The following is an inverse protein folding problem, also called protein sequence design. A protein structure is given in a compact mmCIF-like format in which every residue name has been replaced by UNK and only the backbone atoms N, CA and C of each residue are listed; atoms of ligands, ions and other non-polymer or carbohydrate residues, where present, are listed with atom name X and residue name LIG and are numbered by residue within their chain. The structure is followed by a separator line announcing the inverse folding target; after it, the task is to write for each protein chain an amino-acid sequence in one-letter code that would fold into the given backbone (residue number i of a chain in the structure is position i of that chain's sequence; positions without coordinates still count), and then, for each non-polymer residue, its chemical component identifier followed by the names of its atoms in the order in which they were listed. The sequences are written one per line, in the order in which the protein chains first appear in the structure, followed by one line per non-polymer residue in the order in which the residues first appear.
data_IF_810824643891
#
_entry.id   IF_810824643891
#
_cell.length_a   1.000
_cell.length_b   1.000
_cell.length_c   1.000
_cell.angle_alpha   90.00
_cell.angle_beta   90.00
_cell.angle_gamma   90.00
#
_symmetry.space_group_name_H-M   'P 1'
#
loop_
_entity.id
_entity.type
_entity.pdbx_description
1 polymer ?
#
# COMPACT_ATOMS: atom_id res chain seq x y z
N UNK A 1 11.92 -64.69 -39.44
CA UNK A 1 12.68 -65.45 -38.32
C UNK A 1 13.32 -64.11 -37.07
N UNK A 2 12.12 -63.12 -36.79
CA UNK A 2 11.89 -62.23 -36.02
C UNK A 2 11.12 -61.81 -35.34
N UNK A 3 9.55 -62.54 -35.24
CA UNK A 3 8.83 -62.58 -34.96
C UNK A 3 8.71 -63.40 -33.16
N UNK A 4 8.95 -64.43 -33.84
CA UNK A 4 9.04 -65.31 -32.78
C UNK A 4 9.78 -64.89 -31.59
N UNK A 5 11.11 -64.14 -31.89
CA UNK A 5 11.78 -63.57 -30.23
C UNK A 5 11.47 -62.23 -30.04
N UNK A 6 10.55 -61.70 -30.50
CA UNK A 6 9.94 -60.41 -30.53
C UNK A 6 8.95 -60.84 -29.34
N UNK A 7 7.89 -62.10 -29.60
CA UNK A 7 6.81 -62.69 -29.56
C UNK A 7 7.47 -62.98 -27.59
N UNK A 8 8.44 -63.92 -27.61
CA UNK A 8 9.27 -64.25 -26.08
C UNK A 8 9.82 -62.71 -25.50
N UNK A 9 10.25 -62.09 -26.18
CA UNK A 9 11.15 -60.74 -25.23
C UNK A 9 9.74 -59.74 -24.99
N UNK A 10 8.47 -59.78 -25.50
CA UNK A 10 7.26 -59.15 -24.98
C UNK A 10 6.85 -59.49 -23.81
N UNK A 11 6.65 -61.30 -23.54
CA UNK A 11 6.11 -61.53 -22.93
C UNK A 11 7.07 -61.64 -21.38
N UNK A 12 8.22 -61.96 -21.88
CA UNK A 12 9.24 -61.77 -20.54
C UNK A 12 9.48 -60.49 -19.85
N UNK A 13 9.00 -59.37 -21.13
CA UNK A 13 8.70 -57.90 -20.55
C UNK A 13 7.54 -57.80 -19.92
N UNK A 14 6.39 -57.98 -20.45
CA UNK A 14 4.81 -58.21 -19.35
C UNK A 14 5.32 -58.72 -18.24
N UNK A 15 6.04 -60.14 -18.33
CA UNK A 15 6.06 -60.61 -16.55
C UNK A 15 6.88 -60.00 -15.86
N UNK A 16 7.84 -59.44 -16.62
CA UNK A 16 8.63 -58.50 -15.12
C UNK A 16 7.66 -57.04 -14.86
N UNK A 17 7.07 -56.50 -15.69
CA UNK A 17 6.52 -55.52 -15.31
C UNK A 17 5.22 -55.64 -14.72
N UNK A 18 4.77 -57.11 -14.71
CA UNK A 18 3.45 -57.83 -13.97
C UNK A 18 4.23 -57.82 -12.66
N UNK A 19 5.08 -58.56 -11.88
CA UNK A 19 6.08 -58.41 -11.09
C UNK A 19 6.58 -57.48 -10.39
N UNK A 20 6.75 -56.14 -10.98
CA UNK A 20 6.85 -55.00 -10.39
C UNK A 20 5.67 -54.36 -10.07
N UNK A 21 4.92 -54.50 -10.77
CA UNK A 21 3.15 -54.46 -10.39
C UNK A 21 2.55 -54.71 -8.86
N UNK A 22 2.71 -56.22 -9.09
CA UNK A 22 2.54 -57.62 -8.17
C UNK A 22 3.45 -56.47 -7.03
N UNK A 23 4.78 -56.25 -6.66
CA UNK A 23 4.87 -55.94 -5.58
C UNK A 23 5.22 -54.34 -5.54
N UNK A 24 5.21 -53.27 -6.21
CA UNK A 24 4.66 -51.99 -6.31
C UNK A 24 3.68 -51.36 -6.59
N UNK A 25 2.79 -51.97 -7.11
CA UNK A 25 1.46 -51.44 -7.50
C UNK A 25 0.55 -50.86 -6.36
N UNK A 26 0.89 -51.50 -5.11
CA UNK A 26 -0.48 -51.16 -3.84
C UNK A 26 0.22 -49.36 -3.63
N UNK A 27 1.81 -49.52 -3.25
CA UNK A 27 2.56 -48.04 -2.96
C UNK A 27 2.33 -47.60 -4.22
N UNK A 28 2.22 -47.60 -5.29
CA UNK A 28 1.95 -45.90 -6.42
C UNK A 28 0.10 -45.52 -6.48
N UNK A 29 -0.52 -46.64 -5.91
CA UNK A 29 -2.34 -46.35 -5.53
C UNK A 29 -2.18 -45.63 -4.34
N UNK A 30 -1.00 -46.10 -3.74
CA UNK A 30 -1.25 -45.17 -2.29
C UNK A 30 -0.53 -43.79 -1.92
N UNK A 31 0.22 -43.49 -3.17
CA UNK A 31 0.96 -42.68 -3.66
C UNK A 31 -0.07 -41.63 -4.14
N UNK A 32 -0.90 -42.19 -5.19
CA UNK A 32 -1.97 -41.28 -5.91
C UNK A 32 -2.95 -41.20 -5.35
N UNK A 33 -3.30 -41.83 -4.37
CA UNK A 33 -4.18 -41.56 -2.94
C UNK A 33 -4.29 -39.86 -2.29
N UNK A 34 -3.05 -40.73 -1.76
CA UNK A 34 -2.14 -39.43 -1.01
C UNK A 34 -2.08 -37.99 -1.76
N UNK A 35 -1.55 -38.13 -3.15
CA UNK A 35 -1.91 -36.99 -3.72
C UNK A 35 -3.31 -36.39 -3.99
N UNK A 36 -3.93 -37.17 -4.67
CA UNK A 36 -5.55 -36.84 -4.84
C UNK A 36 -6.07 -35.66 -3.32
N UNK A 37 -5.92 -36.61 -1.90
CA UNK A 37 -6.49 -36.45 -0.68
C UNK A 37 -6.08 -35.27 -0.69
N UNK A 38 -4.59 -34.82 -0.49
CA UNK A 38 -3.32 -33.76 -0.20
C UNK A 38 -4.05 -32.68 -1.13
N UNK A 39 -4.50 -32.54 -2.43
CA UNK A 39 -4.51 -31.76 -3.49
C UNK A 39 -6.12 -31.20 -3.02
N UNK A 40 -6.87 -32.18 -2.64
CA UNK A 40 -8.48 -32.35 -2.62
C UNK A 40 -8.71 -31.37 -0.84
N UNK A 41 -7.69 -31.36 -0.13
CA UNK A 41 -7.74 -30.93 1.10
C UNK A 41 -7.23 -29.19 0.88
N UNK A 42 -6.59 -29.01 0.17
CA UNK A 42 -6.06 -27.84 -0.14
C UNK A 42 -6.79 -26.68 -1.68
N UNK A 43 -7.54 -27.81 -2.22
CA UNK A 43 -8.66 -26.63 -3.33
C UNK A 43 -9.76 -26.31 -2.16
N UNK A 44 -9.98 -27.22 -1.37
CA UNK A 44 -11.09 -27.24 -0.06
C UNK A 44 -10.89 -25.76 0.59
N UNK A 45 -10.23 -26.15 1.46
CA UNK A 45 -9.48 -24.41 1.87
C UNK A 45 -9.15 -23.31 1.24
N UNK A 46 -8.99 -23.52 0.14
CA UNK A 46 -8.94 -22.10 -0.84
C UNK A 46 -9.98 -21.68 -0.99
N UNK A 47 -11.03 -22.87 -1.58
CA UNK A 47 -12.31 -22.40 -1.71
C UNK A 47 -12.98 -21.44 -0.39
N UNK A 48 -12.71 -22.34 0.19
CA UNK A 48 -13.28 -21.75 1.89
C UNK A 48 -12.83 -20.37 2.27
N UNK A 49 -11.71 -20.13 2.02
CA UNK A 49 -11.23 -18.90 2.20
C UNK A 49 -11.58 -17.68 1.02
N UNK A 50 -11.54 -18.26 -0.10
CA UNK A 50 -12.00 -17.35 -1.28
C UNK A 50 -13.59 -16.84 -0.69
N UNK A 51 -14.18 -17.64 -0.74
CA UNK A 51 -16.00 -17.58 -0.21
C UNK A 51 -15.64 -16.47 0.82
N UNK A 52 -15.13 -16.78 1.97
CA UNK A 52 -15.30 -15.86 2.83
C UNK A 52 -14.68 -14.49 2.51
N UNK A 53 -13.49 -14.13 1.71
CA UNK A 53 -13.18 -13.40 0.99
C UNK A 53 -14.20 -12.35 0.35
N UNK A 54 -14.76 -12.96 -0.61
CA UNK A 54 -16.21 -12.73 -1.23
C UNK A 54 -16.76 -11.81 -0.17
N UNK A 55 -18.04 -12.44 0.71
CA UNK A 55 -18.52 -11.83 1.56
C UNK A 55 -17.82 -11.20 2.31
N UNK A 56 -16.70 -11.03 2.61
CA UNK A 56 -16.00 -9.55 3.36
C UNK A 56 -16.00 -8.36 2.09
N UNK A 57 -15.64 -9.01 1.44
CA UNK A 57 -15.59 -7.65 -0.50
C UNK A 57 -16.95 -7.21 -0.74
N UNK A 58 -18.36 -7.93 -0.68
CA UNK A 58 -19.73 -7.41 -0.26
C UNK A 58 -19.90 -6.61 0.30
N UNK A 59 -19.60 -7.05 1.57
CA UNK A 59 -19.64 -6.01 2.83
C UNK A 59 -18.75 -4.67 2.99
N UNK A 60 -17.63 -5.05 2.36
CA UNK A 60 -16.53 -3.24 2.58
C UNK A 60 -17.46 -2.89 1.16
N UNK A 61 -18.35 -3.17 -0.01
CA UNK A 61 -18.15 -2.30 -1.01
C UNK A 61 -19.59 -1.92 -0.88
N UNK A 62 -20.97 -2.61 0.53
CA UNK A 62 -21.87 -2.32 0.24
C UNK A 62 -21.72 -0.82 1.33
N UNK A 63 -20.14 -0.69 2.58
CA UNK A 63 -20.14 0.08 3.29
C UNK A 63 -19.89 1.65 2.92
N UNK A 64 -18.98 1.31 1.44
CA UNK A 64 -18.73 2.23 0.49
C UNK A 64 -19.56 3.21 -0.05
N UNK A 65 -20.67 2.20 -0.69
CA UNK A 65 -22.00 2.84 -0.71
C UNK A 65 -22.66 3.46 0.38
N UNK A 66 -22.79 3.46 1.34
CA UNK A 66 -22.82 4.34 2.79
C UNK A 66 -22.42 5.45 2.49
N UNK A 67 -21.05 5.14 2.46
CA UNK A 67 -19.80 6.68 2.39
C UNK A 67 -20.47 7.38 1.28
N UNK A 68 -20.54 6.95 0.29
CA UNK A 68 -20.81 7.50 -1.20
C UNK A 68 -22.16 8.49 -0.93
N UNK A 69 -23.50 7.99 -0.71
CA UNK A 69 -24.61 8.42 0.06
C UNK A 69 -24.43 9.31 0.91
N UNK A 70 -23.43 9.98 1.98
CA UNK A 70 -23.13 10.69 2.94
C UNK A 70 -23.32 10.51 4.48
N UNK A 71 -23.48 8.62 4.39
CA UNK A 71 -24.13 8.38 5.59
C UNK A 71 -22.62 7.89 6.82
N UNK A 72 -21.51 8.45 6.45
CA UNK A 72 -20.68 8.38 6.89
C UNK A 72 -20.60 7.54 8.79
N UNK A 73 -21.40 8.08 8.99
CA UNK A 73 -21.27 7.12 10.75
C UNK A 73 -21.94 5.62 10.26
N UNK A 74 -22.92 5.33 9.55
CA UNK A 74 -23.28 4.11 8.99
C UNK A 74 -22.02 3.82 8.27
N UNK A 75 -21.59 3.91 7.53
CA UNK A 75 -20.72 3.27 6.81
C UNK A 75 -19.49 3.20 8.13
N UNK A 76 -18.82 3.87 9.12
CA UNK A 76 -17.93 3.76 9.36
C UNK A 76 -17.93 2.36 10.63
N UNK A 77 -19.79 2.36 11.03
CA UNK A 77 -20.20 1.49 12.10
C UNK A 77 -19.88 0.04 11.17
N UNK A 78 -20.22 -0.07 9.98
CA UNK A 78 -19.88 -1.27 9.43
C UNK A 78 -18.88 -1.87 8.83
N UNK A 79 -17.89 -0.71 8.71
CA UNK A 79 -16.24 -0.86 8.64
C UNK A 79 -15.88 -1.51 9.54
N UNK A 80 -16.58 -1.38 10.64
CA UNK A 80 -16.00 -1.48 12.28
C UNK A 80 -16.12 -2.83 12.73
N UNK A 81 -17.17 -3.23 11.84
CA UNK A 81 -17.86 -4.83 11.82
C UNK A 81 -16.61 -5.54 11.00
N UNK A 82 -16.18 -5.17 10.20
CA UNK A 82 -15.75 -5.96 8.77
C UNK A 82 -14.24 -6.03 9.48
N UNK A 83 -13.44 -4.92 10.07
CA UNK A 83 -12.33 -5.30 11.07
C UNK A 83 -12.48 -6.08 12.03
N UNK A 84 -13.28 -6.51 12.65
CA UNK A 84 -13.45 -7.51 13.95
C UNK A 84 -13.32 -8.93 13.32
N UNK A 85 -14.79 -9.17 12.42
CA UNK A 85 -15.03 -10.48 11.67
C UNK A 85 -14.42 -10.68 10.17
N UNK A 86 -13.83 -10.01 9.44
CA UNK A 86 -13.05 -9.86 8.03
C UNK A 86 -12.73 -11.09 8.06
N UNK A 87 -12.16 -11.57 6.53
CA UNK A 87 -11.61 -12.39 6.04
C UNK A 87 -10.86 -11.74 4.86
N UNK A 88 -9.63 -12.42 4.57
CA UNK A 88 -8.64 -11.93 3.67
C UNK A 88 -7.98 -10.76 4.18
N UNK A 89 -7.71 -9.61 2.77
CA UNK A 89 -7.12 -8.39 3.60
C UNK A 89 -8.27 -7.54 3.65
N UNK A 90 -9.20 -7.52 4.03
CA UNK A 90 -10.38 -6.71 4.08
C UNK A 90 -10.58 -6.13 5.41
N UNK A 91 -9.87 -6.98 6.46
CA UNK A 91 -9.74 -5.94 8.22
C UNK A 91 -9.04 -4.85 7.67
N UNK A 92 -7.84 -4.92 7.33
CA UNK A 92 -6.63 -3.87 7.23
C UNK A 92 -7.61 -3.08 6.09
N UNK A 93 -8.22 -3.26 5.53
CA UNK A 93 -8.78 -2.13 4.19
C UNK A 93 -9.98 -1.17 5.11
N UNK A 94 -10.81 -2.33 6.23
CA UNK A 94 -11.86 -1.81 6.86
C UNK A 94 -11.19 -0.53 7.77
N UNK A 95 -10.10 -1.15 8.21
CA UNK A 95 -9.33 0.13 9.55
C UNK A 95 -9.46 1.41 8.72
N UNK A 96 -8.50 1.28 7.52
CA UNK A 96 -8.72 2.71 6.86
C UNK A 96 -9.45 3.60 6.44
N UNK A 97 -10.46 2.64 5.86
CA UNK A 97 -11.71 3.42 5.55
C UNK A 97 -12.55 3.39 6.48
N UNK A 98 -12.80 3.01 7.70
CA UNK A 98 -13.13 3.54 8.66
C UNK A 98 -12.57 4.24 9.01
N UNK A 99 -11.48 4.80 9.73
CA UNK A 99 -11.02 5.90 10.29
C UNK A 99 -11.67 7.22 9.37
N UNK A 100 -11.39 6.88 8.06
CA UNK A 100 -11.65 7.92 7.11
C UNK A 100 -13.22 8.50 7.19
N UNK A 101 -14.10 7.44 7.65
CA UNK A 101 -15.13 7.66 7.56
C UNK A 101 -15.78 8.52 8.98
N UNK A 102 -14.98 8.35 9.90
CA UNK A 102 -15.30 8.40 11.25
C UNK A 102 -15.12 10.36 10.95
N UNK A 103 -13.77 10.41 10.61
CA UNK A 103 -13.01 11.78 10.27
C UNK A 103 -14.24 12.70 9.25
N UNK A 104 -14.79 11.92 8.50
CA UNK A 104 -15.94 12.30 7.54
C UNK A 104 -17.22 13.13 8.16
N UNK A 105 -17.31 11.98 8.90
CA UNK A 105 -18.43 12.62 9.93
C UNK A 105 -18.16 13.35 10.87
N UNK A 106 -17.46 14.04 10.96
CA UNK A 106 -16.84 15.01 12.08
C UNK A 106 -16.18 14.39 13.55
N UNK A 107 -16.07 13.14 13.41
CA UNK A 107 -15.41 12.38 14.82
C UNK A 107 -13.60 12.28 14.76
N UNK A 108 -13.12 13.37 14.61
CA UNK A 108 -11.79 13.31 14.10
C UNK A 108 -10.68 12.57 15.34
N UNK A 109 -11.50 12.46 16.11
CA UNK A 109 -11.15 12.08 17.55
C UNK A 109 -11.03 10.26 17.32
N UNK A 110 -12.05 9.71 17.40
CA UNK A 110 -12.33 8.38 16.55
C UNK A 110 -11.57 8.08 15.54
N UNK A 111 -11.48 8.60 14.79
CA UNK A 111 -10.48 8.95 13.24
C UNK A 111 -9.23 8.30 14.03
N UNK A 112 -8.46 9.68 14.75
CA UNK A 112 -7.04 9.27 14.92
C UNK A 112 -6.92 7.92 16.02
N UNK A 113 -7.99 7.76 17.14
CA UNK A 113 -7.80 6.20 17.78
C UNK A 113 -7.50 5.19 16.86
N UNK A 114 -8.57 5.04 15.78
CA UNK A 114 -8.63 3.79 14.80
C UNK A 114 -7.38 4.26 13.95
N UNK A 115 -6.25 4.91 13.54
CA UNK A 115 -5.05 5.03 13.04
C UNK A 115 -3.94 4.63 14.06
N UNK A 116 -4.13 5.17 15.04
CA UNK A 116 -3.07 4.88 16.29
C UNK A 116 -3.49 3.30 16.49
N UNK A 117 -4.65 3.06 16.60
CA UNK A 117 -4.31 1.04 16.64
C UNK A 117 -4.20 0.62 15.66
N UNK A 118 -4.14 1.27 14.48
CA UNK A 118 -3.37 0.70 12.88
C UNK A 118 -2.03 0.70 12.80
N UNK A 119 -2.03 2.09 13.36
CA UNK A 119 0.34 2.15 13.87
C UNK A 119 0.43 1.36 15.20
N UNK A 120 -0.04 1.19 15.95
CA UNK A 120 0.30 0.00 17.07
C UNK A 120 0.22 -1.64 16.83
N UNK A 121 -0.42 -1.90 15.91
CA UNK A 121 -0.86 -3.32 15.26
C UNK A 121 0.65 -4.15 15.08
N UNK A 122 0.88 -4.92 15.89
CA UNK A 122 2.26 -5.48 15.93
C UNK A 122 2.06 -6.17 14.36
N UNK A 123 0.83 -7.22 14.19
CA UNK A 123 0.86 -7.88 13.34
C UNK A 123 0.83 -7.55 11.91
N UNK A 124 0.89 -5.99 11.60
CA UNK A 124 0.79 -4.63 10.34
C UNK A 124 2.31 -4.77 10.13
N UNK A 125 2.17 -4.88 8.61
CA UNK A 125 3.66 -4.50 7.58
C UNK A 125 3.89 -3.16 8.34
N UNK A 126 5.06 -3.15 8.34
CA UNK A 126 5.54 -1.42 8.72
C UNK A 126 4.75 -0.40 7.77
N UNK A 127 5.04 -0.57 6.37
CA UNK A 127 4.35 0.19 5.54
C UNK A 127 3.04 0.42 6.17
N UNK A 128 2.24 0.29 6.84
CA UNK A 128 0.96 0.24 6.67
C UNK A 128 0.97 0.66 8.40
N UNK A 129 2.04 0.59 9.10
CA UNK A 129 1.82 1.24 10.76
C UNK A 129 2.20 2.86 10.30
N UNK A 130 3.38 2.70 9.64
CA UNK A 130 3.50 4.03 9.12
C UNK A 130 2.81 4.93 7.88
N UNK A 131 1.76 4.69 7.15
CA UNK A 131 0.53 5.22 6.85
C UNK A 131 -0.20 5.82 7.83
N UNK A 132 -0.45 4.96 8.37
CA UNK A 132 -1.19 4.95 9.61
C UNK A 132 -0.82 6.20 10.84
N UNK A 133 0.54 6.72 11.12
CA UNK A 133 1.13 7.51 11.61
C UNK A 133 0.61 8.69 10.71
N UNK A 134 1.34 8.84 9.47
CA UNK A 134 0.76 10.08 8.84
C UNK A 134 -0.78 10.32 8.83
N UNK A 135 -1.79 9.32 8.05
CA UNK A 135 -3.20 9.79 8.20
C UNK A 135 -3.51 10.02 9.46
N UNK A 136 -3.34 9.82 10.92
CA UNK A 136 -3.32 10.37 12.16
C UNK A 136 -3.00 11.70 12.07
N UNK A 137 -1.59 12.25 11.56
CA UNK A 137 -0.95 12.88 11.56
C UNK A 137 -1.63 14.42 11.04
N UNK A 138 -2.23 14.14 9.48
CA UNK A 138 -2.85 15.10 8.97
C UNK A 138 -4.11 15.50 9.46
N UNK A 139 -5.05 14.47 10.18
CA UNK A 139 -5.82 14.88 10.97
C UNK A 139 -5.60 15.92 11.79
N UNK A 140 -4.85 15.65 12.63
CA UNK A 140 -4.20 16.41 13.39
C UNK A 140 -3.39 17.64 13.41
N UNK A 141 -3.46 18.09 12.09
CA UNK A 141 -2.55 19.65 11.67
C UNK A 141 -3.12 20.42 11.98
N UNK A 142 -4.52 20.63 11.94
CA UNK A 142 -4.64 22.03 12.45
C UNK A 142 -4.77 21.84 13.60
N UNK A 143 -4.82 21.03 14.78
CA UNK A 143 -5.36 21.54 16.35
C UNK A 143 -3.63 21.06 17.19
N UNK A 144 -3.29 20.05 16.47
CA UNK A 144 -1.48 19.36 17.22
C UNK A 144 -0.75 20.55 17.38
N UNK A 145 0.10 20.55 18.03
CA UNK A 145 1.30 21.19 18.20
C UNK A 145 2.20 21.07 17.29
N UNK A 146 3.54 21.70 17.32
CA UNK A 146 4.41 21.03 15.70
C UNK A 146 4.97 19.96 16.82
N UNK A 147 5.61 20.15 17.89
CA UNK A 147 6.23 19.10 18.87
C UNK A 147 5.61 17.73 19.15
N UNK A 148 3.92 17.98 19.28
CA UNK A 148 3.36 16.65 18.88
C UNK A 148 3.03 15.46 17.97
N UNK A 149 3.47 16.64 16.44
CA UNK A 149 3.03 15.78 14.92
C UNK A 149 4.81 15.53 15.02
N UNK A 150 5.86 16.43 15.07
CA UNK A 150 7.01 15.78 15.00
C UNK A 150 7.57 14.42 16.11
N UNK A 151 7.06 14.14 17.24
CA UNK A 151 6.90 12.92 18.32
C UNK A 151 6.05 11.93 17.34
N UNK A 152 4.97 12.60 16.53
CA UNK A 152 4.04 11.36 16.02
C UNK A 152 4.65 10.45 14.75
N UNK A 153 4.87 11.23 14.31
CA UNK A 153 5.63 11.24 12.78
C UNK A 153 6.96 10.64 13.16
N UNK A 154 7.82 10.88 13.89
CA UNK A 154 9.03 10.47 14.15
C UNK A 154 10.11 10.27 13.06
N UNK A 155 10.99 9.10 12.86
CA UNK A 155 11.56 9.02 11.91
C UNK A 155 11.07 9.00 10.61
N UNK A 156 9.76 9.50 10.31
CA UNK A 156 9.10 9.28 8.87
C UNK A 156 9.44 10.49 8.06
N UNK A 157 10.18 11.50 8.95
CA UNK A 157 10.52 12.56 8.37
C UNK A 157 11.75 12.48 7.09
N UNK A 158 12.73 11.52 7.89
CA UNK A 158 14.43 11.52 7.84
C UNK A 158 14.49 11.63 6.10
N UNK A 159 15.83 11.56 5.77
CA UNK A 159 16.19 11.36 4.73
C UNK A 159 16.48 10.24 3.71
N UNK A 160 16.05 8.83 4.17
CA UNK A 160 16.31 8.12 4.30
C UNK A 160 14.78 7.04 4.01
N UNK A 161 13.71 7.78 4.96
CA UNK A 161 12.05 6.95 4.79
C UNK A 161 11.84 7.62 3.68
N UNK A 162 10.86 6.67 3.05
CA UNK A 162 10.10 6.51 1.72
C UNK A 162 8.83 8.06 1.76
N UNK A 163 8.56 8.10 3.35
CA UNK A 163 7.88 8.74 3.31
C UNK A 163 7.57 9.92 3.56
N UNK A 164 9.46 10.50 3.78
CA UNK A 164 9.73 12.15 4.33
C UNK A 164 8.86 13.25 3.57
N UNK A 165 8.68 13.19 2.11
CA UNK A 165 8.15 13.68 1.59
C UNK A 165 6.61 14.13 1.86
N UNK A 166 5.47 13.45 2.54
CA UNK A 166 4.67 13.75 3.27
C UNK A 166 4.98 14.46 4.49
N UNK A 167 6.00 13.44 5.13
CA UNK A 167 6.22 13.52 6.47
C UNK A 167 6.63 15.18 6.54
N UNK A 168 7.47 15.76 5.71
CA UNK A 168 7.82 17.01 5.98
C UNK A 168 6.81 17.93 5.42
N UNK A 169 6.05 17.40 4.54
CA UNK A 169 4.50 18.61 4.36
C UNK A 169 3.84 18.59 5.28
N UNK A 170 3.56 17.67 6.53
CA UNK A 170 2.64 17.91 7.44
C UNK A 170 3.38 18.57 8.35
N UNK A 171 4.53 18.57 8.47
CA UNK A 171 4.90 19.15 9.74
C UNK A 171 5.48 20.76 8.77
N UNK A 172 5.37 21.24 7.65
CA UNK A 172 5.52 22.48 7.28
C UNK A 172 4.35 23.26 7.00
N UNK A 173 3.45 22.14 7.08
CA UNK A 173 2.03 23.12 7.53
C UNK A 173 1.68 23.75 8.74
N UNK A 174 2.03 22.82 9.85
CA UNK A 174 2.07 22.80 10.91
C UNK A 174 3.06 24.17 11.80
N UNK A 175 3.98 24.00 11.04
CA UNK A 175 5.19 25.24 11.07
C UNK A 175 4.01 26.40 10.55
N UNK A 176 4.43 26.32 9.54
CA UNK A 176 3.18 27.66 8.90
C UNK A 176 2.27 28.37 9.50
N UNK A 177 1.13 27.56 10.55
CA UNK A 177 0.24 27.73 10.98
C UNK A 177 0.76 27.93 12.19
N UNK A 178 1.63 27.41 13.03
CA UNK A 178 1.65 28.22 14.09
C UNK A 178 2.72 29.40 13.90
N UNK A 179 2.68 30.22 12.12
CA UNK A 179 4.11 31.28 11.95
C UNK A 179 5.07 31.16 12.20
N UNK A 180 5.63 30.15 12.14
CA UNK A 180 7.22 29.70 12.35
C UNK A 180 7.51 29.68 10.78
N UNK A 181 7.60 31.16 9.61
CA UNK A 181 7.64 30.71 8.41
C UNK A 181 9.16 30.07 8.27
N UNK A 182 9.86 30.57 9.07
CA UNK A 182 11.38 29.59 8.63
C UNK A 182 11.16 28.32 8.95
N UNK A 183 10.95 28.15 9.55
CA UNK A 183 10.69 26.35 9.80
C UNK A 183 9.78 25.81 8.61
N UNK A 184 8.92 26.04 8.24
CA UNK A 184 7.86 25.70 7.16
C UNK A 184 8.56 25.96 6.00
N UNK A 185 9.37 26.96 5.73
CA UNK A 185 9.91 27.27 4.26
C UNK A 185 11.13 26.36 4.35
N UNK A 186 12.01 25.89 5.20
CA UNK A 186 13.37 24.53 5.51
C UNK A 186 12.24 23.62 4.95
N UNK A 187 11.18 22.98 6.07
CA UNK A 187 10.68 21.56 5.14
C UNK A 187 10.19 21.32 3.89
N UNK A 188 9.79 22.52 3.20
CA UNK A 188 8.96 22.80 1.63
C UNK A 188 10.39 22.76 0.65
N UNK A 189 11.60 23.20 1.02
CA UNK A 189 12.90 23.61 0.52
C UNK A 189 13.53 21.94 0.18
N UNK A 190 13.41 21.49 1.62
CA UNK A 190 14.10 19.89 1.63
C UNK A 190 13.08 18.85 0.22
N UNK A 191 11.71 19.26 0.38
CA UNK A 191 11.12 18.66 -0.52
C UNK A 191 11.55 18.75 -2.41
N UNK A 192 11.30 20.39 -2.15
CA UNK A 192 11.68 21.07 -4.04
C UNK A 192 13.16 20.77 -4.11
N UNK A 193 13.89 20.37 -3.34
CA UNK A 193 15.13 19.93 -4.06
C UNK A 193 15.74 18.65 -3.81
N UNK A 194 14.98 18.01 -2.99
CA UNK A 194 15.15 16.49 -3.10
C UNK A 194 14.92 15.60 -4.85
N UNK A 195 15.83 15.29 -5.32
CA UNK A 195 15.58 14.78 -6.96
C UNK A 195 14.22 13.49 -6.77
N UNK A 196 14.35 12.79 -5.92
CA UNK A 196 13.26 11.49 -5.75
C UNK A 196 11.97 12.00 -5.43
N UNK A 197 11.36 13.49 -5.37
CA UNK A 197 10.13 14.38 -5.17
C UNK A 197 9.62 13.73 -6.45
N UNK A 198 8.58 13.58 -6.01
CA UNK A 198 7.87 13.38 -7.60
C UNK A 198 6.77 14.83 -7.79
N UNK A 199 6.66 14.64 -9.11
CA UNK A 199 6.61 16.10 -9.73
C UNK A 199 5.39 16.77 -8.89
N UNK A 200 4.15 16.38 -9.01
CA UNK A 200 2.93 16.86 -8.04
C UNK A 200 3.50 17.68 -6.62
N UNK A 201 4.14 16.71 -6.03
CA UNK A 201 4.46 17.06 -5.00
C UNK A 201 5.63 18.15 -5.10
N UNK A 202 6.90 18.51 -5.69
CA UNK A 202 7.33 19.14 -6.16
C UNK A 202 6.63 20.78 -6.40
N UNK A 203 5.74 20.50 -7.30
CA UNK A 203 5.03 21.85 -7.73
C UNK A 203 4.43 22.27 -6.98
N UNK A 204 3.68 21.38 -5.95
CA UNK A 204 3.16 21.72 -4.88
C UNK A 204 3.94 22.53 -3.56
N UNK A 205 5.19 21.93 -3.25
CA UNK A 205 6.17 22.65 -2.95
C UNK A 205 6.53 24.04 -3.19
N UNK A 206 6.55 24.25 -4.19
CA UNK A 206 7.50 25.41 -4.64
C UNK A 206 6.28 26.27 -4.88
N UNK A 207 5.18 25.87 -5.31
CA UNK A 207 3.72 26.89 -4.72
C UNK A 207 3.71 27.56 -3.42
N UNK A 208 3.50 26.42 -2.20
CA UNK A 208 4.18 26.58 -0.84
C UNK A 208 5.11 27.84 -0.42
N UNK A 209 5.96 27.11 -1.28
CA UNK A 209 7.24 28.51 -1.39
C UNK A 209 7.12 29.90 -1.20
N UNK A 210 6.54 29.87 -2.49
CA UNK A 210 6.33 31.43 -3.30
C UNK A 210 5.49 31.97 -2.15
N UNK A 211 4.18 31.63 -1.59
CA UNK A 211 3.28 32.15 -0.70
C UNK A 211 3.96 32.23 0.68
N UNK A 212 5.37 31.35 1.32
CA UNK A 212 6.43 32.26 2.22
C UNK A 212 6.89 32.93 2.15
N UNK A 213 7.05 33.28 0.97
CA UNK A 213 8.56 34.47 -0.12
C UNK A 213 7.45 35.91 0.33
N UNK A 214 6.24 35.23 -0.37
CA UNK A 214 5.39 36.37 -0.07
C UNK A 214 5.11 36.96 0.96
N UNK A 215 4.74 36.38 1.86
CA UNK A 215 5.09 36.64 3.14
C UNK A 215 5.80 37.59 3.93
N UNK A 216 7.28 37.01 3.87
CA UNK A 216 8.38 37.17 4.35
C UNK A 216 8.82 38.46 3.63
N UNK A 217 8.15 38.61 2.35
CA UNK A 217 8.86 40.21 1.72
C UNK A 217 9.82 40.14 0.97
N UNK A 218 9.99 38.69 0.92
CA UNK A 218 11.37 37.96 -0.19
C UNK A 218 10.39 38.74 -1.88
N UNK A 219 11.17 39.29 -2.78
CA UNK A 219 10.58 40.16 -3.70
C UNK A 219 10.63 38.14 -4.77
N UNK A 220 9.42 37.97 -5.28
CA UNK A 220 9.43 36.68 -6.32
C UNK A 220 10.78 36.75 -7.14
N UNK A 221 11.84 35.75 -7.04
CA UNK A 221 12.57 35.50 -7.69
C UNK A 221 12.63 35.21 -9.47
N UNK A 222 13.36 36.18 -10.11
CA UNK A 222 12.38 36.89 -11.48
C UNK A 222 12.73 35.06 -12.05
N UNK A 223 11.44 34.68 -13.30
CA UNK A 223 11.85 33.09 -13.76
C UNK A 223 12.93 33.22 -14.16
N UNK A 224 14.42 32.16 -13.80
CA UNK A 224 15.32 31.97 -14.38
C UNK A 224 14.79 31.83 -16.17
N UNK A 225 15.37 32.84 -16.79
CA UNK A 225 14.89 33.02 -18.34
C UNK A 225 15.34 31.72 -18.64
N UNK A 226 14.37 30.78 -19.24
CA UNK A 226 15.01 29.56 -19.98
C UNK A 226 16.00 29.71 -20.98
N UNK A 227 16.97 29.77 -20.79
CA UNK A 227 18.17 29.95 -21.65
C UNK A 227 17.31 29.60 -23.15
N UNK A 228 17.94 30.34 -24.27
CA UNK A 228 17.03 29.70 -25.38
C UNK A 228 17.52 28.74 -26.34
N UNK A 229 17.44 27.66 -26.29
CA UNK A 229 17.83 26.21 -26.86
C UNK A 229 19.00 26.73 -28.26
N UNK A 230 20.33 26.57 -27.96
CA UNK A 230 20.81 27.00 -28.60
C UNK A 230 20.60 26.18 -30.48
N UNK A 231 21.02 27.17 -31.24
CA UNK A 231 20.70 26.68 -32.26
C UNK A 231 21.32 25.45 -32.62
N UNK A 232 20.96 24.54 -33.41
CA UNK A 232 20.80 23.28 -33.58
C UNK A 232 21.83 23.52 -34.41
N UNK A 233 22.78 23.32 -34.82
CA UNK A 233 23.92 23.09 -35.90
C UNK A 233 23.25 22.58 -36.78
N UNK A 234 23.63 23.01 -38.31
CA UNK A 234 22.83 22.22 -39.33
C UNK A 234 23.88 21.07 -39.67
N UNK A 235 23.29 20.08 -39.91
CA UNK A 235 24.36 18.68 -40.02
C UNK A 235 25.25 18.76 -41.31
N UNK A 236 26.44 19.11 -41.62
CA UNK A 236 26.92 18.83 -42.58
C UNK A 236 26.65 17.72 -43.97
N UNK A 237 26.33 17.77 -45.09
CA UNK A 237 26.04 16.40 -45.87
C UNK A 237 27.20 15.64 -46.23
N UNK A 238 27.33 14.58 -45.98
CA UNK A 238 28.41 13.45 -46.47
C UNK A 238 28.77 14.04 -47.84
N UNK A 239 29.96 13.94 -48.65
CA UNK A 239 30.60 13.41 -49.36
C UNK A 239 30.27 12.41 -49.39
#
# INVERSE_FOLDING_TARGET
MSDIFREVDDDLRREQLKRMWDRYGTYVIALAVLIVVVTAGWRFYEYWQDTRAQASGDRFVAALRLADDGKHAEAAAALDELVKDGSGGYPLLATFRSAAEKAAAGDDKGAVAAYDAAASASGAPALVRDLARLRAALLLVGTASLDDLKARIGDLADPNSGWRHSAREILGLVAYRNGDLAGARKYYEDIATDQQTPSDMRQRADFMLSVFDARLGVPPEAPTAEQPAAPAEPAKPAG
#
